data_IF_162565587047
#
_entry.id   IF_162565587047
#
_cell.length_a   1.000
_cell.length_b   1.000
_cell.length_c   1.000
_cell.angle_alpha   90.00
_cell.angle_beta   90.00
_cell.angle_gamma   90.00
#
_symmetry.space_group_name_H-M   'P 1'
#
loop_
_entity.id
_entity.type
_entity.pdbx_description
1 polymer ?
#
# COMPACT_ATOMS: atom_id res chain seq x y z
N UNK A 1 22.74 8.97 -8.66
CA UNK A 1 22.17 7.25 -10.02
C UNK A 1 20.44 6.70 -8.93
N UNK A 2 20.76 6.67 -7.36
CA UNK A 2 19.86 6.47 -6.99
C UNK A 2 18.48 7.75 -7.37
N UNK A 3 18.44 8.95 -7.67
CA UNK A 3 17.55 9.85 -7.35
C UNK A 3 16.47 9.24 -9.02
N UNK A 4 16.94 9.32 -9.94
CA UNK A 4 15.98 8.81 -11.17
C UNK A 4 14.99 8.18 -11.02
N UNK A 5 15.30 6.58 -10.07
CA UNK A 5 14.65 5.25 -9.90
C UNK A 5 13.53 5.85 -8.81
N UNK A 6 13.64 6.47 -7.92
CA UNK A 6 13.13 6.76 -6.76
C UNK A 6 11.76 7.76 -7.29
N UNK A 7 12.31 8.48 -8.14
CA UNK A 7 10.95 9.74 -9.07
C UNK A 7 10.59 8.95 -10.09
N UNK A 8 10.96 7.43 -10.57
CA UNK A 8 10.07 6.74 -11.76
C UNK A 8 9.44 6.21 -10.02
N UNK A 9 9.68 5.42 -9.25
CA UNK A 9 8.61 4.96 -8.36
C UNK A 9 7.65 6.11 -7.51
N UNK A 10 8.07 6.98 -7.43
CA UNK A 10 7.22 8.20 -6.64
C UNK A 10 6.09 8.47 -7.56
N UNK A 11 6.46 8.79 -9.03
CA UNK A 11 5.19 9.33 -9.68
C UNK A 11 4.51 8.00 -10.21
N UNK A 12 5.18 6.66 -10.13
CA UNK A 12 4.17 5.25 -10.36
C UNK A 12 3.48 4.94 -9.55
N UNK A 13 3.93 5.34 -8.10
CA UNK A 13 2.97 5.53 -6.86
C UNK A 13 1.35 6.42 -7.06
N UNK A 14 2.26 7.69 -7.57
CA UNK A 14 1.24 8.58 -7.55
C UNK A 14 -0.15 8.49 -9.01
N UNK A 15 0.35 8.01 -9.45
CA UNK A 15 -0.46 7.73 -10.74
C UNK A 15 -1.23 6.13 -10.62
N UNK A 16 -0.45 5.62 -10.14
CA UNK A 16 -1.45 4.11 -9.07
C UNK A 16 -2.77 4.79 -8.71
N UNK A 17 -2.27 5.74 -7.43
CA UNK A 17 -3.41 5.94 -6.75
C UNK A 17 -4.63 6.88 -7.16
N UNK A 18 -3.60 7.58 -8.16
CA UNK A 18 -4.94 8.95 -8.24
C UNK A 18 -6.01 8.21 -9.71
N UNK A 19 -5.06 7.41 -10.48
CA UNK A 19 -6.38 6.99 -11.66
C UNK A 19 -5.77 5.67 -12.30
N UNK A 20 -5.23 5.19 -11.27
CA UNK A 20 -5.32 3.69 -11.40
C UNK A 20 -4.30 3.07 -12.28
N UNK A 21 -3.58 1.80 -11.91
CA UNK A 21 -2.75 1.22 -12.33
C UNK A 21 -2.67 0.72 -13.90
N UNK A 22 -3.76 0.53 -14.77
CA UNK A 22 -4.64 0.39 -16.10
C UNK A 22 -4.17 1.62 -17.01
N UNK A 23 -4.54 2.44 -16.33
CA UNK A 23 -4.92 4.53 -16.90
C UNK A 23 -3.16 5.09 -17.05
N UNK A 24 -2.12 4.27 -16.88
CA UNK A 24 -1.15 4.85 -17.10
C UNK A 24 -0.07 3.98 -17.80
N UNK A 25 0.83 5.05 -18.79
CA UNK A 25 1.74 3.74 -19.34
C UNK A 25 3.66 4.71 -19.03
N UNK A 26 4.01 3.82 -19.39
CA UNK A 26 5.82 4.46 -19.44
C UNK A 26 6.07 5.96 -20.03
N UNK A 27 5.40 6.06 -20.94
CA UNK A 27 5.35 7.16 -21.66
C UNK A 27 5.02 8.73 -21.22
N UNK A 28 3.57 8.19 -19.83
CA UNK A 28 3.22 9.26 -19.35
C UNK A 28 4.35 9.34 -17.91
N UNK A 29 5.02 8.47 -17.82
CA UNK A 29 6.01 8.99 -16.61
C UNK A 29 7.10 9.53 -17.29
N UNK A 30 7.75 8.99 -18.50
CA UNK A 30 8.92 9.39 -18.94
C UNK A 30 8.82 11.24 -20.02
N UNK A 31 7.62 10.94 -19.88
CA UNK A 31 7.27 13.03 -20.43
C UNK A 31 7.32 13.57 -19.03
N UNK A 32 7.03 13.77 -18.10
CA UNK A 32 6.32 14.17 -16.55
C UNK A 32 7.64 14.59 -16.04
N UNK A 33 8.83 13.39 -16.14
CA UNK A 33 10.05 13.18 -16.12
C UNK A 33 11.09 13.56 -16.62
N UNK A 34 11.08 13.99 -17.98
CA UNK A 34 11.59 14.37 -18.94
C UNK A 34 12.89 13.89 -19.52
N UNK A 35 12.42 12.03 -19.12
CA UNK A 35 13.67 11.07 -19.33
C UNK A 35 13.19 10.24 -20.40
N UNK A 36 13.90 9.44 -21.26
CA UNK A 36 13.97 8.49 -22.50
C UNK A 36 13.03 7.33 -21.47
N UNK A 37 12.10 6.83 -22.72
CA UNK A 37 11.33 5.37 -21.83
C UNK A 37 12.54 4.31 -21.95
N UNK A 38 13.56 4.60 -22.73
CA UNK A 38 14.57 3.30 -22.35
C UNK A 38 15.58 3.72 -20.67
N UNK A 39 15.90 4.59 -20.67
CA UNK A 39 15.79 5.06 -18.93
C UNK A 39 15.06 4.57 -17.67
N UNK A 40 13.46 4.54 -18.42
CA UNK A 40 12.77 3.26 -17.24
C UNK A 40 12.40 2.22 -17.40
N UNK A 41 12.70 1.62 -18.57
CA UNK A 41 13.20 0.31 -18.78
C UNK A 41 14.34 -0.63 -18.51
N UNK A 42 15.28 0.21 -17.89
CA UNK A 42 16.60 0.43 -17.39
C UNK A 42 16.33 -0.04 -15.92
N UNK A 43 15.53 0.81 -15.01
CA UNK A 43 14.96 0.24 -13.73
C UNK A 43 14.57 -0.73 -13.73
N UNK A 44 13.38 -1.01 -14.65
CA UNK A 44 11.97 -1.31 -14.21
C UNK A 44 11.81 -2.53 -15.86
N UNK A 45 12.10 -3.40 -16.29
CA UNK A 45 12.02 -3.76 -17.26
C UNK A 45 10.23 -4.10 -17.90
N UNK A 46 9.70 -3.81 -16.80
CA UNK A 46 8.14 -4.01 -17.14
C UNK A 46 7.54 -3.18 -16.47
N UNK A 47 6.62 -2.92 -16.97
CA UNK A 47 5.56 -1.74 -15.81
C UNK A 47 4.87 -2.80 -14.39
N UNK A 48 4.85 -4.26 -14.59
CA UNK A 48 4.83 -4.70 -13.23
C UNK A 48 5.57 -4.90 -12.24
N UNK A 49 6.67 -4.82 -13.16
CA UNK A 49 8.14 -4.61 -11.89
C UNK A 49 8.23 -3.25 -11.31
N UNK A 50 7.71 -2.14 -11.73
CA UNK A 50 7.32 -0.95 -11.49
C UNK A 50 6.25 -1.57 -9.92
N UNK A 51 5.16 -2.07 -10.39
CA UNK A 51 3.99 -2.19 -9.32
C UNK A 51 4.67 -2.61 -8.04
N UNK A 52 5.31 -4.47 -8.79
CA UNK A 52 5.46 -4.85 -7.39
C UNK A 52 6.79 -3.85 -6.62
N UNK A 53 7.49 -3.18 -6.82
CA UNK A 53 8.24 -2.48 -5.95
C UNK A 53 7.48 -1.25 -5.44
N UNK A 54 6.65 -0.68 -6.27
CA UNK A 54 5.50 0.05 -4.80
C UNK A 54 4.60 -0.76 -4.29
N UNK A 55 4.82 -2.26 -4.47
CA UNK A 55 3.35 -2.57 -3.04
C UNK A 55 4.72 -2.96 -2.19
N UNK A 56 5.99 -3.49 -2.67
CA UNK A 56 7.10 -3.61 -1.83
C UNK A 56 7.24 -2.28 -0.92
N UNK A 57 7.49 -1.28 -1.68
CA UNK A 57 8.15 -0.31 -0.60
C UNK A 57 6.68 -0.03 0.55
N UNK A 58 5.08 0.13 0.28
CA UNK A 58 4.05 0.10 1.00
C UNK A 58 4.00 -1.31 2.20
N UNK A 59 4.60 -2.30 1.55
CA UNK A 59 5.08 -3.21 2.90
C UNK A 59 6.21 -2.71 3.87
N UNK A 60 7.38 -2.12 3.45
CA UNK A 60 8.22 -2.08 4.36
C UNK A 60 7.58 -0.68 5.09
N UNK A 61 6.64 0.38 4.13
CA UNK A 61 6.63 1.77 4.99
C UNK A 61 5.63 0.77 6.72
N UNK A 62 4.38 -0.02 5.52
CA UNK A 62 3.87 0.13 6.74
C UNK A 62 4.48 -0.86 8.59
N UNK A 63 5.54 -2.00 7.73
CA UNK A 63 6.09 -2.50 8.66
C UNK A 63 6.85 -1.51 10.12
N UNK A 64 7.60 -0.64 9.35
CA UNK A 64 8.14 1.06 9.79
C UNK A 64 7.24 1.79 10.48
N UNK A 65 6.12 1.62 10.21
CA UNK A 65 4.72 2.47 10.81
C UNK A 65 4.54 1.68 11.93
N UNK A 66 4.42 0.40 12.42
CA UNK A 66 3.46 -0.41 12.98
C UNK A 66 4.43 -1.01 14.29
N UNK A 67 5.77 -0.89 13.84
CA UNK A 67 7.18 -0.47 14.67
C UNK A 67 7.30 0.63 15.82
N UNK A 68 6.86 1.61 14.81
CA UNK A 68 6.73 2.81 15.53
C UNK A 68 5.80 3.21 16.85
N UNK A 69 4.73 2.40 16.72
CA UNK A 69 3.86 2.64 17.38
C UNK A 69 4.08 1.42 18.47
N UNK A 70 4.48 0.34 18.33
CA UNK A 70 4.71 -0.36 19.47
C UNK A 70 4.66 -0.15 20.54
N UNK A 71 5.24 0.65 21.05
CA UNK A 71 4.97 1.55 22.76
C UNK A 71 3.87 2.27 23.26
N UNK A 72 2.96 2.70 22.30
CA UNK A 72 1.44 3.38 22.06
C UNK A 72 0.56 2.54 23.02
N UNK A 73 -0.29 2.46 23.50
CA UNK A 73 -1.42 1.75 23.89
C UNK A 73 -2.28 1.50 22.71
N UNK A 74 -3.11 0.54 22.83
CA UNK A 74 -3.26 -0.22 21.73
C UNK A 74 -5.01 0.79 20.89
N UNK A 75 -5.28 1.46 22.16
CA UNK A 75 -6.41 2.91 21.25
C UNK A 75 -5.66 3.40 20.64
N UNK A 76 -4.38 4.30 21.00
CA UNK A 76 -3.77 5.08 19.92
C UNK A 76 -2.97 4.32 18.64
N UNK A 77 -2.29 2.69 18.68
CA UNK A 77 -2.07 2.36 17.65
C UNK A 77 -3.53 2.45 16.53
N UNK A 78 -4.58 1.77 17.12
CA UNK A 78 -5.97 2.03 16.31
C UNK A 78 -5.93 3.32 15.57
N UNK A 79 -6.02 4.67 16.60
CA UNK A 79 -6.10 5.87 16.32
C UNK A 79 -5.68 6.07 14.94
N UNK A 80 -3.76 5.75 14.91
CA UNK A 80 -2.93 6.11 13.94
C UNK A 80 -3.20 5.60 13.34
N UNK A 81 -3.46 4.07 12.93
CA UNK A 81 -3.86 3.55 12.08
C UNK A 81 -5.18 4.43 10.87
N UNK A 82 -5.92 4.24 11.52
CA UNK A 82 -6.98 5.08 10.97
C UNK A 82 -7.13 6.03 10.13
N UNK A 83 -5.89 7.01 10.70
CA UNK A 83 -5.84 8.44 10.40
C UNK A 83 -4.83 8.78 9.16
N UNK A 84 -3.79 7.51 9.58
CA UNK A 84 -2.93 7.37 8.39
C UNK A 84 -3.29 7.70 7.41
N UNK A 85 -4.09 7.93 7.20
CA UNK A 85 -5.28 7.92 5.58
C UNK A 85 -5.24 9.44 5.19
N UNK A 86 -5.59 10.55 6.18
CA UNK A 86 -5.79 11.28 5.83
C UNK A 86 -5.47 12.24 5.11
N UNK A 87 -4.14 12.51 4.92
CA UNK A 87 -3.00 13.45 3.80
C UNK A 87 -3.56 12.48 2.62
N UNK A 88 -4.22 11.30 1.74
CA UNK A 88 -4.42 10.95 1.28
C UNK A 88 -5.34 12.08 0.61
N UNK A 89 -6.20 12.16 1.52
CA UNK A 89 -7.98 12.90 0.83
C UNK A 89 -7.46 14.18 0.51
N UNK A 90 -6.91 14.55 1.47
CA UNK A 90 -5.75 16.15 0.50
C UNK A 90 -5.33 16.36 -1.15
N UNK A 91 -4.67 15.15 -1.03
CA UNK A 91 -3.86 14.66 -2.45
C UNK A 91 -5.36 13.65 -3.59
N UNK A 92 -6.13 13.93 -3.07
CA UNK A 92 -7.20 12.90 -4.25
C UNK A 92 -6.92 11.60 -4.40
N UNK A 93 -6.16 10.91 -3.32
CA UNK A 93 -5.29 10.16 -3.67
C UNK A 93 -5.97 8.56 -2.84
N UNK A 94 -6.49 7.57 -2.92
CA UNK A 94 -6.35 6.51 -2.61
C UNK A 94 -5.29 5.39 -1.50
N UNK A 95 -5.29 5.02 -0.77
CA UNK A 95 -4.41 3.70 -0.80
C UNK A 95 -4.09 2.82 -1.81
N UNK A 96 -2.98 2.72 -1.61
CA UNK A 96 -2.14 1.40 -2.79
C UNK A 96 -3.45 0.10 -2.94
N UNK A 97 -3.95 -0.21 -1.74
CA UNK A 97 -4.78 -1.54 -1.71
C UNK A 97 -5.98 -1.00 -2.23
N UNK A 98 -6.47 0.29 -2.08
CA UNK A 98 -7.71 0.67 -2.47
C UNK A 98 -8.00 1.14 -4.10
N UNK A 99 -6.41 1.34 -4.51
CA UNK A 99 -6.41 1.41 -5.86
C UNK A 99 -6.17 0.35 -7.04
N UNK A 100 -5.81 -0.46 -6.67
CA UNK A 100 -5.33 -1.75 -7.40
C UNK A 100 -6.13 -2.68 -6.96
N UNK A 101 -7.03 -2.95 -5.85
CA UNK A 101 -8.18 -4.02 -5.54
C UNK A 101 -9.12 -3.86 -6.56
N UNK A 102 -9.82 -3.19 -7.00
CA UNK A 102 -11.19 -3.20 -7.94
C UNK A 102 -10.46 -3.31 -9.41
N UNK A 103 -9.17 -3.61 -9.74
CA UNK A 103 -8.53 -4.29 -10.94
C UNK A 103 -7.67 -5.51 -10.56
N UNK A 104 -8.29 -6.26 -9.60
CA UNK A 104 -7.56 -7.10 -9.12
C UNK A 104 -7.16 -8.05 -9.94
N UNK A 105 -7.81 -8.74 -10.47
CA UNK A 105 -7.86 -9.87 -11.74
C UNK A 105 -7.04 -9.83 -12.89
N UNK A 106 -7.30 -8.42 -13.25
CA UNK A 106 -6.67 -8.15 -14.31
C UNK A 106 -5.03 -7.58 -14.21
N UNK A 107 -4.61 -8.15 -12.85
CA UNK A 107 -3.04 -7.35 -12.25
C UNK A 107 -2.13 -8.74 -13.48
N UNK A 108 -0.85 -8.29 -13.13
CA UNK A 108 -0.13 -9.07 -13.36
C UNK A 108 0.18 -10.18 -12.44
N UNK A 109 -0.15 -11.40 -12.51
CA UNK A 109 0.32 -12.55 -11.22
C UNK A 109 1.54 -11.89 -10.34
N UNK A 110 2.45 -11.39 -10.79
CA UNK A 110 3.75 -11.07 -9.72
C UNK A 110 2.96 -9.69 -8.68
N UNK A 111 2.23 -9.22 -9.13
CA UNK A 111 1.92 -7.56 -8.33
C UNK A 111 0.67 -8.24 -7.40
N UNK A 112 -0.50 -9.53 -8.01
CA UNK A 112 -1.61 -9.94 -7.61
C UNK A 112 -1.00 -10.72 -6.13
N UNK A 113 -0.14 -11.36 -6.47
CA UNK A 113 0.63 -12.15 -5.29
C UNK A 113 1.02 -11.31 -3.82
N UNK A 114 1.69 -10.15 -4.67
CA UNK A 114 2.14 -8.73 -3.94
C UNK A 114 1.19 -8.64 -2.73
N UNK A 115 0.53 -7.96 -3.58
CA UNK A 115 -0.71 -7.06 -2.83
C UNK A 115 -1.44 -7.96 -2.07
N UNK A 116 -1.51 -9.27 -2.04
CA UNK A 116 -2.08 -10.38 -1.25
C UNK A 116 -1.44 -10.14 0.10
N UNK A 117 0.12 -10.33 0.03
CA UNK A 117 1.44 -10.14 1.37
C UNK A 117 0.84 -8.87 1.85
N UNK A 118 1.04 -7.57 0.85
CA UNK A 118 0.62 -6.48 1.57
C UNK A 118 -0.84 -6.22 2.44
N UNK A 119 -1.94 -7.11 1.90
CA UNK A 119 -3.45 -7.33 2.45
C UNK A 119 -3.04 -8.11 3.85
N UNK A 120 -2.69 -9.08 3.30
CA UNK A 120 -2.33 -10.24 4.58
C UNK A 120 -1.59 -9.66 5.79
N UNK A 121 -1.03 -8.75 5.83
CA UNK A 121 0.33 -7.94 6.57
C UNK A 121 -0.58 -6.90 7.24
N UNK A 122 -1.76 -6.28 6.88
CA UNK A 122 -2.57 -5.15 7.25
C UNK A 122 -3.24 -6.32 8.24
N UNK A 123 -3.91 -7.24 7.61
CA UNK A 123 -5.33 -7.76 8.16
C UNK A 123 -4.56 -8.71 9.40
N UNK A 124 -3.30 -9.54 9.38
CA UNK A 124 -2.80 -9.88 10.49
C UNK A 124 -2.53 -8.80 11.60
N UNK A 125 -1.98 -8.00 11.52
CA UNK A 125 -1.70 -6.34 12.60
C UNK A 125 -2.92 -5.88 12.85
N UNK A 126 -4.26 -6.03 12.18
CA UNK A 126 -5.14 -5.29 12.91
C UNK A 126 -6.14 -6.39 13.62
N UNK A 127 -5.74 -7.43 13.27
CA UNK A 127 -6.49 -8.62 13.99
C UNK A 127 -5.81 -9.12 15.40
N UNK A 128 -4.47 -8.97 15.60
CA UNK A 128 -3.34 -9.16 16.36
C UNK A 128 -3.74 -7.75 17.72
N UNK A 129 -3.72 -6.53 17.18
CA UNK A 129 -4.38 -5.28 17.69
C UNK A 129 -5.50 -5.49 18.59
N UNK A 130 -6.88 -5.95 17.47
CA UNK A 130 -7.86 -5.89 17.98
C UNK A 130 -8.07 -6.93 19.25
N UNK A 131 -7.93 -7.96 18.83
CA UNK A 131 -7.88 -9.45 20.24
C UNK A 131 -7.17 -9.05 21.52
N UNK A 132 -6.11 -8.38 21.15
CA UNK A 132 -5.36 -7.99 22.63
C UNK A 132 -5.57 -6.62 23.35
N UNK A 133 -6.42 -6.09 22.20
CA UNK A 133 -7.18 -4.85 22.52
C UNK A 133 -8.69 -5.30 23.39
N UNK A 134 -9.73 -6.37 23.25
CA UNK A 134 -10.29 -7.15 23.52
C UNK A 134 -9.96 -7.53 25.29
N UNK A 135 -8.85 -8.13 24.98
CA UNK A 135 -8.77 -8.96 26.44
C UNK A 135 -8.00 -8.14 27.38
N UNK A 136 -8.00 -6.98 27.22
CA UNK A 136 -7.39 -6.09 28.13
C UNK A 136 -8.10 -4.72 28.24
N UNK A 137 -9.89 -5.11 27.57
CA UNK A 137 -10.73 -4.27 27.73
C UNK A 137 -10.33 -2.96 27.66
N UNK A 138 -9.41 -2.89 26.53
CA UNK A 138 -9.61 -1.45 25.74
C UNK A 138 -10.43 -1.04 24.96
N UNK A 139 -10.81 -2.04 23.96
CA UNK A 139 -11.92 -2.43 23.23
C UNK A 139 -13.35 -2.98 23.55
N UNK A 140 -14.32 -2.71 23.21
CA UNK A 140 -15.43 -3.25 23.69
C UNK A 140 -16.55 -3.42 22.58
N UNK A 141 -16.93 -4.03 21.83
CA UNK A 141 -17.60 -4.82 20.86
C UNK A 141 -17.97 -6.29 20.50
N UNK A 142 -18.97 -6.73 20.25
CA UNK A 142 -19.64 -8.02 20.53
C UNK A 142 -19.17 -9.07 19.43
N UNK A 143 -18.31 -9.87 20.14
CA UNK A 143 -17.74 -10.72 19.69
C UNK A 143 -18.19 -11.78 17.97
N UNK A 144 -19.57 -11.03 17.75
CA UNK A 144 -20.30 -11.44 16.61
C UNK A 144 -20.07 -11.48 15.10
N UNK A 145 -19.19 -10.46 15.33
CA UNK A 145 -18.65 -9.62 13.60
C UNK A 145 -17.21 -10.10 13.51
N UNK A 146 -16.40 -10.52 14.64
CA UNK A 146 -14.91 -10.86 14.09
C UNK A 146 -14.86 -12.06 13.67
N UNK A 147 -15.66 -13.08 13.17
CA UNK A 147 -15.37 -13.96 12.01
C UNK A 147 -14.72 -13.20 10.61
N UNK A 148 -13.63 -12.14 11.14
CA UNK A 148 -12.77 -12.69 9.47
C UNK A 148 -12.43 -13.66 8.93
N UNK A 149 -13.68 -14.06 7.63
CA UNK A 149 -13.19 -15.12 6.76
C UNK A 149 -12.16 -15.52 6.53
N UNK A 150 -10.80 -15.89 6.86
CA UNK A 150 -9.55 -16.64 6.19
C UNK A 150 -10.13 -17.13 5.14
N UNK A 151 -10.15 -16.72 3.35
CA UNK A 151 -10.52 -17.04 2.25
C UNK A 151 -8.88 -17.36 1.94
#
# INVERSE_FOLDING_TARGET
MNDTRNEIIRLGSELIRSIGYNAFSYADISKALGIKNAAIHYYFPSKSDLGVEIIQRNIYAFKELVDSWKKLDYRKQFYNYVHMHDSFVENHWVCVVGALSPSFDTLPENMQKKLRELVNLILKWLTDLLEVGLQTKVFSFNNSSLKIRQA
#
